data_IF_824786490226
#
_entry.id   IF_824786490226
#
_cell.length_a   1.000
_cell.length_b   1.000
_cell.length_c   1.000
_cell.angle_alpha   90.00
_cell.angle_beta   90.00
_cell.angle_gamma   90.00
#
_symmetry.space_group_name_H-M   'P 1'
#
loop_
_entity.id
_entity.type
_entity.pdbx_description
1 polymer ?
#
# COMPACT_ATOMS: atom_id res chain seq x y z
N UNK A 1 -10.29 -8.60 6.69
CA UNK A 1 -10.45 -8.30 5.44
C UNK A 1 -8.92 -7.50 4.64
N UNK A 2 -8.96 -7.64 3.86
CA UNK A 2 -7.79 -6.41 2.83
C UNK A 2 -9.09 -5.21 2.38
N UNK A 3 -8.92 -4.49 2.50
CA UNK A 3 -9.46 -3.50 1.24
C UNK A 3 -8.76 -2.19 1.35
N UNK A 4 -8.86 -1.43 -0.16
CA UNK A 4 -7.94 -0.11 -1.02
C UNK A 4 -8.78 1.29 0.50
N UNK A 5 -7.46 2.13 0.75
CA UNK A 5 -7.67 2.74 1.42
C UNK A 5 -6.65 4.06 0.60
N UNK A 6 -7.03 5.76 1.15
CA UNK A 6 -6.23 6.90 0.80
C UNK A 6 -4.66 6.60 1.93
N UNK A 7 -3.67 6.84 1.44
CA UNK A 7 -2.63 7.04 2.22
C UNK A 7 -2.52 8.66 2.93
N UNK A 8 -2.71 8.55 4.01
CA UNK A 8 -2.68 9.73 4.65
C UNK A 8 -1.59 10.92 4.06
N UNK A 9 -0.33 10.13 4.14
CA UNK A 9 0.74 11.13 4.08
C UNK A 9 1.01 11.56 2.21
N UNK A 10 0.30 10.96 1.56
CA UNK A 10 0.79 10.98 -0.52
C UNK A 10 -0.60 11.07 -0.97
N UNK A 11 -1.75 10.91 -0.20
CA UNK A 11 -3.26 11.00 -0.77
C UNK A 11 -3.53 10.27 -2.22
N UNK A 12 -2.31 8.94 -2.45
CA UNK A 12 -2.65 8.21 -3.23
C UNK A 12 -3.15 6.86 -2.33
N UNK A 13 -3.38 5.92 -3.30
CA UNK A 13 -4.44 4.80 -3.50
C UNK A 13 -3.81 3.83 -2.30
N UNK A 14 -3.45 3.14 -1.27
CA UNK A 14 -3.06 2.22 -0.73
C UNK A 14 -4.13 0.88 0.11
N UNK A 15 -3.59 0.34 0.34
CA UNK A 15 -4.54 -1.05 0.94
C UNK A 15 -4.12 -0.97 2.25
N UNK A 16 -5.25 -1.68 3.45
CA UNK A 16 -4.83 -1.75 4.67
C UNK A 16 -5.40 -2.81 5.02
N UNK A 17 -4.63 -3.82 5.48
CA UNK A 17 -5.07 -5.20 6.49
C UNK A 17 -4.07 -5.92 6.25
N UNK A 18 -4.37 -7.48 6.27
CA UNK A 18 -3.00 -8.57 6.84
C UNK A 18 -1.89 -9.04 5.32
N UNK A 19 -2.04 -8.00 4.14
CA UNK A 19 -0.96 -7.90 3.19
C UNK A 19 -1.53 -9.50 2.28
N UNK A 20 -2.21 -10.49 2.51
CA UNK A 20 -2.75 -11.59 1.27
C UNK A 20 -3.58 -11.13 0.56
N UNK A 21 -4.50 -10.45 0.62
CA UNK A 21 -5.16 -10.01 -0.38
C UNK A 21 -5.03 -8.60 -0.97
N UNK A 22 -3.66 -8.36 -0.87
CA UNK A 22 -3.51 -6.76 -1.78
C UNK A 22 -3.54 -6.78 -3.23
N UNK A 23 -3.39 -7.81 -3.89
CA UNK A 23 -3.01 -8.25 -5.14
C UNK A 23 -4.91 -7.59 -5.68
N UNK A 24 -6.05 -8.67 -5.07
CA UNK A 24 -7.44 -8.74 -5.55
C UNK A 24 -7.82 -7.33 -5.26
N UNK A 25 -6.95 -6.17 -4.52
CA UNK A 25 -7.85 -4.63 -3.52
C UNK A 25 -6.69 -4.27 -4.81
N UNK A 26 -5.57 -4.25 -5.09
CA UNK A 26 -4.63 -2.81 -6.39
C UNK A 26 -4.75 -3.73 -7.44
N UNK A 27 -5.61 -4.45 -7.97
CA UNK A 27 -5.65 -5.59 -9.20
C UNK A 27 -6.72 -4.24 -9.89
N UNK A 28 -8.11 -3.34 -9.06
CA UNK A 28 -9.09 -2.55 -9.18
C UNK A 28 -8.18 -0.92 -9.23
N UNK A 29 -6.95 -0.92 -9.00
CA UNK A 29 -6.30 0.36 -9.14
C UNK A 29 -5.53 0.36 -10.12
N UNK A 30 -5.15 1.20 -11.04
CA UNK A 30 -4.34 1.39 -11.79
C UNK A 30 -3.41 2.05 -11.04
N UNK A 31 -2.32 1.91 -11.40
CA UNK A 31 -0.32 1.77 -10.89
C UNK A 31 0.08 3.46 -10.60
N UNK A 32 -0.62 3.89 -11.22
CA UNK A 32 -0.59 5.65 -11.30
C UNK A 32 -1.08 6.28 -10.21
N UNK A 33 -2.08 5.47 -9.52
CA UNK A 33 -3.05 6.05 -8.57
C UNK A 33 -2.10 5.38 -7.30
N UNK A 34 -1.67 4.10 -7.31
CA UNK A 34 -0.67 3.45 -6.36
C UNK A 34 0.21 4.67 -5.25
N UNK A 35 0.04 4.04 -3.77
CA UNK A 35 0.99 4.73 -3.25
C UNK A 35 2.57 4.69 -3.52
N UNK A 36 3.27 6.12 -3.58
CA UNK A 36 4.78 5.89 -4.12
C UNK A 36 5.57 6.05 -2.98
N UNK A 37 4.97 5.97 -1.32
CA UNK A 37 5.81 5.63 -0.15
C UNK A 37 6.40 4.81 -0.17
N UNK A 38 7.58 4.84 0.38
CA UNK A 38 8.40 3.69 1.10
C UNK A 38 7.97 3.18 2.76
N UNK A 39 8.21 1.91 3.31
CA UNK A 39 8.79 0.75 2.28
C UNK A 39 7.92 0.05 1.57
N UNK A 40 7.92 -0.32 0.35
CA UNK A 40 7.03 -0.46 -0.41
C UNK A 40 7.47 -2.74 0.04
N UNK A 41 6.45 -3.05 -0.04
CA UNK A 41 6.44 -4.86 0.80
C UNK A 41 5.88 -5.48 -0.68
N UNK A 42 7.01 -6.86 -0.62
CA UNK A 42 6.63 -7.48 -1.44
C UNK A 42 5.83 -8.63 -0.95
N UNK A 43 5.09 -8.97 -1.84
CA UNK A 43 4.16 -10.18 -2.12
C UNK A 43 3.81 -10.99 -3.02
N UNK A 44 4.14 -12.15 -2.87
CA UNK A 44 3.81 -12.98 -4.51
C UNK A 44 4.72 -12.76 -5.06
N UNK A 45 5.90 -12.04 -5.20
CA UNK A 45 6.84 -12.38 -6.09
C UNK A 45 6.59 -10.54 -6.55
N UNK A 46 6.12 -9.83 -6.03
CA UNK A 46 5.28 -8.12 -6.79
C UNK A 46 5.45 -7.24 -5.71
N UNK A 47 6.37 -6.24 -5.85
CA UNK A 47 5.95 -4.90 -4.72
C UNK A 47 4.88 -4.41 -4.69
N UNK A 48 4.31 -4.18 -4.04
CA UNK A 48 3.16 -3.29 -3.52
C UNK A 48 3.22 -2.09 -2.68
N UNK A 49 2.79 -1.21 -2.67
CA UNK A 49 2.60 0.35 -1.63
C UNK A 49 2.69 -0.62 -0.42
N UNK A 50 3.22 0.48 0.33
CA UNK A 50 3.01 0.15 2.31
C UNK A 50 1.14 0.17 2.70
N UNK A 51 1.03 -0.41 3.76
CA UNK A 51 -0.22 -0.38 4.25
C UNK A 51 -0.17 0.95 4.53
N UNK A 52 -1.73 0.88 4.38
CA UNK A 52 -2.14 2.46 4.39
C UNK A 52 -2.09 2.94 6.06
N UNK A 53 -1.03 3.21 6.76
CA UNK A 53 -0.58 3.23 8.72
C UNK A 53 -0.86 4.87 8.80
N UNK A 54 -1.99 5.42 9.76
CA UNK A 54 -1.01 6.70 10.48
C UNK A 54 -0.03 6.95 10.70
N UNK A 55 0.46 5.78 11.01
CA UNK A 55 1.84 5.89 12.17
C UNK A 55 3.54 5.07 11.20
N UNK A 56 4.02 5.75 10.77
CA UNK A 56 5.30 5.30 10.50
C UNK A 56 5.62 4.21 9.39
N UNK A 57 6.31 4.76 8.25
CA UNK A 57 7.59 4.76 7.66
C UNK A 57 8.36 5.54 7.54
N UNK A 58 8.99 6.52 8.75
CA UNK A 58 10.01 7.13 8.58
C UNK A 58 10.74 6.53 9.14
N UNK A 59 11.45 5.65 8.43
CA UNK A 59 12.71 4.68 9.43
C UNK A 59 14.11 4.82 8.33
N UNK A 60 14.13 6.35 7.82
CA UNK A 60 15.18 6.53 7.41
C UNK A 60 15.85 8.16 8.31
N UNK A 61 16.91 7.42 9.01
CA UNK A 61 17.25 8.07 10.27
C UNK A 61 16.84 8.19 11.73
#
# INVERSE_FOLDING_TARGET
MCHKTACGTCSKATWFGCGQHVPSVMDNVPKDDWCTCEPKVEKKGQQYPPMGSPLSACIIM
#
